data_IF_447944151597
#
_entry.id   IF_447944151597
#
_cell.length_a   1.000
_cell.length_b   1.000
_cell.length_c   1.000
_cell.angle_alpha   90.00
_cell.angle_beta   90.00
_cell.angle_gamma   90.00
#
_symmetry.space_group_name_H-M   'P 1'
#
loop_
_entity.id
_entity.type
_entity.pdbx_description
1 polymer ?
#
# COMPACT_ATOMS: atom_id res chain seq x y z
N UNK A 1 5.72 -12.89 -16.69
CA UNK A 1 5.99 -12.83 -14.46
C UNK A 1 5.80 -11.24 -14.39
N UNK A 2 4.67 -10.94 -13.71
CA UNK A 2 4.23 -9.64 -13.08
C UNK A 2 5.33 -9.11 -12.32
N UNK A 3 5.72 -7.84 -11.85
CA UNK A 3 6.54 -6.82 -11.05
C UNK A 3 5.59 -5.88 -10.57
N UNK A 4 5.16 -6.06 -9.11
CA UNK A 4 4.79 -5.20 -8.25
C UNK A 4 5.55 -4.89 -7.17
N UNK A 5 5.51 -3.53 -6.73
CA UNK A 5 6.51 -2.66 -5.70
C UNK A 5 4.98 -2.48 -4.79
N UNK A 6 5.77 -2.20 -3.34
CA UNK A 6 4.87 -2.10 -2.10
C UNK A 6 5.83 -1.19 -1.30
N UNK A 7 4.70 0.15 -0.95
CA UNK A 7 5.57 1.25 -0.06
C UNK A 7 5.25 1.89 1.27
N UNK A 8 5.46 2.06 2.00
CA UNK A 8 5.37 2.20 3.93
C UNK A 8 5.18 3.75 3.93
N UNK A 9 4.85 4.89 4.04
CA UNK A 9 5.49 5.98 4.19
C UNK A 9 5.94 6.38 6.05
N UNK A 10 5.36 5.50 7.07
CA UNK A 10 6.00 5.99 7.79
C UNK A 10 7.56 6.64 8.15
N UNK A 11 8.03 7.36 8.77
CA UNK A 11 9.40 7.89 8.93
C UNK A 11 10.00 8.55 7.83
N UNK A 12 9.20 8.69 6.69
CA UNK A 12 9.75 9.21 5.51
C UNK A 12 8.36 10.67 5.44
N UNK A 13 9.47 11.80 4.82
CA UNK A 13 8.60 12.44 4.16
C UNK A 13 8.13 12.69 2.86
N UNK A 14 7.08 13.32 2.28
CA UNK A 14 6.75 13.59 1.05
C UNK A 14 8.11 13.80 -0.37
N UNK A 15 8.62 14.03 -0.09
CA UNK A 15 10.06 14.66 -0.94
C UNK A 15 10.42 12.83 -1.09
N UNK A 16 11.18 12.56 -0.16
CA UNK A 16 12.27 11.18 -0.32
C UNK A 16 10.86 9.73 -0.54
N UNK A 17 9.27 10.23 -0.63
CA UNK A 17 8.06 9.10 -0.72
C UNK A 17 8.47 9.52 -2.14
N UNK A 18 8.01 10.37 -2.44
CA UNK A 18 7.42 10.66 -4.36
C UNK A 18 9.13 10.24 -4.99
N UNK A 19 10.59 10.38 -4.32
CA UNK A 19 12.01 9.59 -5.37
C UNK A 19 11.71 8.24 -5.26
N UNK A 20 11.56 7.64 -4.33
CA UNK A 20 11.14 6.35 -4.05
C UNK A 20 10.78 5.94 -5.13
N UNK A 21 9.23 6.79 -5.46
CA UNK A 21 8.54 5.82 -6.36
C UNK A 21 9.11 6.10 -7.49
N UNK A 22 9.49 7.18 -8.08
CA UNK A 22 10.29 8.25 -9.42
C UNK A 22 11.85 7.05 -9.73
N UNK A 23 12.26 6.95 -8.57
CA UNK A 23 13.56 5.51 -8.93
C UNK A 23 12.85 4.43 -9.57
N UNK A 24 11.74 4.07 -8.55
CA UNK A 24 10.92 2.86 -8.61
C UNK A 24 10.69 2.93 -10.41
N UNK A 25 10.45 3.89 -10.90
CA UNK A 25 9.43 4.20 -11.87
C UNK A 25 8.19 3.53 -12.00
N UNK A 26 7.46 3.50 -10.65
CA UNK A 26 6.18 3.67 -10.35
C UNK A 26 5.29 4.44 -10.99
N UNK A 27 4.55 4.00 -11.99
CA UNK A 27 3.20 4.90 -12.38
C UNK A 27 1.99 4.64 -11.98
N UNK A 28 1.50 4.05 -11.23
CA UNK A 28 0.17 4.30 -10.06
C UNK A 28 0.63 3.74 -8.99
N UNK A 29 0.09 4.63 -7.92
CA UNK A 29 0.13 4.43 -6.76
C UNK A 29 -1.01 3.68 -6.48
N UNK A 30 -1.36 2.32 -5.50
CA UNK A 30 -2.60 2.37 -5.20
C UNK A 30 -2.74 2.20 -3.62
N UNK A 31 -3.88 3.30 -3.45
CA UNK A 31 -3.36 3.03 -1.88
C UNK A 31 -4.56 1.66 -1.59
N UNK A 32 -3.80 1.07 -0.44
CA UNK A 32 -4.81 0.32 0.27
C UNK A 32 -5.22 0.60 1.70
N UNK A 33 -4.89 1.80 2.01
CA UNK A 33 -5.85 2.06 3.34
C UNK A 33 -7.03 1.96 3.52
N UNK A 34 -7.60 1.69 4.04
CA UNK A 34 -9.07 1.72 4.67
C UNK A 34 -9.32 3.02 4.81
N UNK A 35 -8.44 3.84 5.79
CA UNK A 35 -8.36 5.20 5.70
C UNK A 35 -7.54 5.90 5.07
N UNK A 36 -7.39 6.31 4.11
CA UNK A 36 -6.98 7.16 3.26
C UNK A 36 -6.80 9.03 3.80
N UNK A 37 -6.65 8.76 5.31
CA UNK A 37 -6.77 9.87 6.19
C UNK A 37 -5.46 9.95 6.96
N UNK A 38 -4.36 11.09 6.82
CA UNK A 38 -2.95 11.01 7.31
C UNK A 38 -2.93 12.00 8.15
N UNK A 39 -2.01 12.40 9.47
CA UNK A 39 -1.35 13.35 10.11
C UNK A 39 -0.24 13.49 9.68
N UNK A 40 0.14 12.55 8.59
CA UNK A 40 1.38 13.07 8.40
C UNK A 40 1.55 13.78 7.10
N UNK A 41 2.29 15.24 7.02
CA UNK A 41 1.85 16.29 6.19
C UNK A 41 1.95 15.52 4.66
N UNK A 42 0.97 15.88 3.75
CA UNK A 42 1.28 15.89 2.69
C UNK A 42 0.28 14.24 2.14
N UNK A 43 0.07 13.59 3.03
CA UNK A 43 -0.37 11.75 3.08
C UNK A 43 -1.29 11.42 2.96
N UNK A 44 -2.23 13.04 3.15
CA UNK A 44 -3.79 12.57 3.22
C UNK A 44 -4.08 12.47 1.86
N UNK A 45 -5.17 11.96 1.39
CA UNK A 45 -6.07 11.28 -0.09
C UNK A 45 -5.63 12.68 -0.95
N UNK A 46 -6.26 13.76 -0.86
CA UNK A 46 -6.19 15.04 -1.65
C UNK A 46 -4.72 15.61 -1.78
N UNK A 47 -4.33 15.46 -0.54
CA UNK A 47 -2.68 16.27 -1.28
C UNK A 47 -1.80 14.83 -1.31
N UNK A 48 -1.81 13.93 -0.99
CA UNK A 48 -0.95 13.11 -1.79
C UNK A 48 -1.07 12.69 -3.35
N UNK A 49 -2.62 12.63 -4.06
CA UNK A 49 -2.87 12.57 -5.29
C UNK A 49 -2.20 13.96 -5.84
N UNK A 50 -2.48 15.23 -5.01
CA UNK A 50 -1.23 16.44 -5.83
C UNK A 50 -0.28 16.26 -5.96
N UNK A 51 0.34 15.85 -4.83
CA UNK A 51 1.93 15.41 -4.67
C UNK A 51 2.17 14.63 -5.88
N UNK A 52 1.53 13.39 -5.95
CA UNK A 52 1.99 12.42 -6.73
C UNK A 52 1.36 13.07 -8.41
N UNK A 53 0.61 13.54 -8.91
CA UNK A 53 0.20 14.06 -10.08
C UNK A 53 2.14 15.48 -10.37
N UNK A 54 2.36 16.06 -9.36
CA UNK A 54 3.61 16.75 -9.93
C UNK A 54 4.81 16.16 -10.26
N UNK A 55 4.81 14.63 -10.21
CA UNK A 55 5.61 13.84 -11.01
C UNK A 55 5.41 12.69 -11.56
N UNK A 56 3.92 13.29 -11.98
CA UNK A 56 3.35 12.15 -13.61
C UNK A 56 2.85 10.90 -12.82
N UNK A 57 2.81 10.37 -11.77
CA UNK A 57 2.44 9.33 -10.84
C UNK A 57 0.71 9.15 -10.63
N UNK A 58 0.10 8.09 -11.38
CA UNK A 58 -1.40 8.00 -11.20
C UNK A 58 -1.86 7.92 -9.40
N UNK A 59 -2.93 8.20 -9.14
CA UNK A 59 -3.17 8.01 -7.73
C UNK A 59 -4.94 6.49 -7.71
N UNK A 60 -4.51 5.71 -7.46
CA UNK A 60 -6.01 4.76 -7.24
C UNK A 60 -6.22 4.43 -5.56
N UNK A 61 -7.77 4.38 -5.08
CA UNK A 61 -7.74 4.08 -3.65
C UNK A 61 -8.63 3.01 -4.26
N UNK A 62 -8.09 1.83 -3.20
CA UNK A 62 -8.56 0.51 -3.21
C UNK A 62 -9.07 0.14 -1.96
N UNK A 63 -10.29 0.99 -1.73
CA UNK A 63 -10.36 0.79 -0.11
C UNK A 63 -10.92 -0.27 0.41
N UNK A 64 -11.40 -1.51 -0.40
CA UNK A 64 -11.76 -2.97 -0.01
C UNK A 64 -10.52 -3.49 0.49
N UNK A 65 -9.47 -3.37 0.37
CA UNK A 65 -8.31 -4.26 0.47
C UNK A 65 -7.34 -3.55 1.67
N UNK A 66 -8.50 -2.28 2.60
CA UNK A 66 -7.49 -1.90 3.85
C UNK A 66 -8.35 -2.43 4.82
N UNK A 67 -7.03 -2.44 5.91
CA UNK A 67 -7.26 -2.81 7.40
C UNK A 67 -8.37 -2.64 8.38
N UNK A 68 -9.35 -3.43 8.53
CA UNK A 68 -10.15 -2.89 9.17
C UNK A 68 -9.91 -2.20 10.94
N UNK A 69 -10.99 -1.73 11.32
CA UNK A 69 -11.12 -1.15 12.39
C UNK A 69 -9.72 -1.56 13.40
N UNK A 70 -10.83 -3.07 13.85
CA UNK A 70 -10.20 -3.66 14.94
C UNK A 70 -8.84 -4.01 14.20
N UNK A 71 -8.67 -4.82 13.08
CA UNK A 71 -6.87 -4.74 12.38
C UNK A 71 -5.86 -3.53 12.70
N UNK A 72 -6.48 -2.72 12.57
CA UNK A 72 -5.88 -1.16 12.61
C UNK A 72 -5.20 -1.16 13.93
N UNK A 73 -6.03 -1.57 15.16
CA UNK A 73 -6.18 -1.27 16.65
C UNK A 73 -5.35 -2.26 17.16
N UNK A 74 -5.52 -3.66 16.26
CA UNK A 74 -3.96 -4.57 16.93
C UNK A 74 -2.50 -4.35 16.21
N UNK A 75 -2.66 -3.81 14.91
CA UNK A 75 -1.31 -3.21 14.55
C UNK A 75 -1.16 -2.07 15.31
N UNK A 76 -1.53 -1.48 15.57
CA UNK A 76 -0.99 -0.28 16.92
C UNK A 76 -0.50 -0.38 18.03
N UNK A 77 -1.16 -1.85 18.51
CA UNK A 77 -0.71 -2.64 19.85
C UNK A 77 0.31 -3.40 19.49
N UNK A 78 1.19 -3.66 18.63
CA UNK A 78 2.22 -4.61 18.27
C UNK A 78 1.39 -6.16 18.31
N UNK A 79 0.19 -6.08 18.61
CA UNK A 79 -0.15 -7.63 17.85
C UNK A 79 -0.44 -8.24 16.49
N UNK A 80 0.70 -8.46 16.21
CA UNK A 80 0.65 -8.89 14.13
C UNK A 80 0.06 -9.78 14.04
N UNK A 81 -0.08 -11.07 14.88
CA UNK A 81 -0.38 -12.26 15.07
C UNK A 81 -2.42 -11.66 15.05
N UNK A 82 -2.73 -10.56 15.62
CA UNK A 82 -4.43 -10.84 15.62
C UNK A 82 -4.34 -9.86 14.44
N UNK A 83 -3.46 -8.89 13.88
CA UNK A 83 -3.80 -8.15 12.75
C UNK A 83 -4.10 -9.11 11.62
N UNK A 84 -3.05 -10.94 11.46
CA UNK A 84 -2.68 -10.90 10.28
C UNK A 84 -4.16 -12.06 10.33
N UNK A 85 -4.77 -12.44 11.59
CA UNK A 85 -6.10 -13.25 11.60
C UNK A 85 -7.57 -12.40 11.12
N UNK A 86 -7.02 -10.94 11.56
CA UNK A 86 -8.15 -10.34 11.25
C UNK A 86 -8.18 -9.82 9.44
N UNK A 87 -7.10 -9.33 8.83
CA UNK A 87 -7.02 -9.02 7.97
C UNK A 87 -7.11 -10.08 6.91
N UNK A 88 -6.75 -11.37 7.10
CA UNK A 88 -7.09 -12.64 5.99
C UNK A 88 -8.56 -13.07 6.39
N UNK A 89 -9.46 -12.49 7.32
CA UNK A 89 -10.85 -13.13 7.43
C UNK A 89 -11.54 -11.37 6.48
N UNK A 90 -11.24 -10.42 6.38
CA UNK A 90 -11.63 -9.53 5.91
C UNK A 90 -11.12 -9.52 4.47
N UNK A 91 -10.49 -10.08 3.96
CA UNK A 91 -9.50 -10.46 2.26
C UNK A 91 -10.47 -11.39 1.85
N UNK A 92 -11.21 -12.60 2.51
CA UNK A 92 -12.19 -13.75 2.02
C UNK A 92 -13.58 -12.88 2.29
N UNK A 93 -14.02 -11.68 2.06
CA UNK A 93 -15.03 -10.90 2.38
C UNK A 93 -14.72 -10.62 1.12
N UNK A 94 -16.28 -10.52 0.01
CA UNK A 94 -16.82 -10.20 -1.62
C UNK A 94 -16.55 -8.89 -1.52
N UNK A 95 -16.44 -7.56 -0.88
CA UNK A 95 -16.18 -6.19 -0.66
C UNK A 95 -14.38 -6.07 -1.13
N UNK A 96 -13.83 -7.00 -0.48
CA UNK A 96 -12.23 -7.27 -0.80
C UNK A 96 -12.23 -8.03 -1.82
N UNK A 97 -12.90 -8.86 -2.15
CA UNK A 97 -12.40 -9.85 -3.46
C UNK A 97 -12.73 -9.39 -4.60
N UNK A 98 -13.32 -8.20 -4.67
CA UNK A 98 -13.92 -7.13 -5.67
C UNK A 98 -12.83 -6.16 -6.31
N UNK A 99 -12.44 -5.72 -4.72
CA UNK A 99 -11.12 -4.76 -5.19
C UNK A 99 -10.29 -5.14 -5.40
N UNK A 100 -9.92 -6.60 -5.12
CA UNK A 100 -8.65 -7.40 -5.63
C UNK A 100 -8.89 -8.09 -6.78
N UNK A 101 -9.82 -8.14 -7.55
CA UNK A 101 -9.90 -8.99 -8.81
C UNK A 101 -9.85 -7.62 -9.94
N UNK A 102 -10.45 -5.68 -9.03
CA UNK A 102 -9.61 -4.63 -9.96
C UNK A 102 -8.36 -4.81 -9.46
N UNK A 103 -7.37 -4.89 -8.24
CA UNK A 103 -6.37 -4.74 -8.47
C UNK A 103 -5.28 -5.86 -9.17
N UNK A 104 -6.09 -7.20 -9.72
CA UNK A 104 -5.24 -7.94 -10.38
C UNK A 104 -5.37 -7.31 -11.99
N UNK A 105 -6.47 -6.52 -12.15
CA UNK A 105 -6.74 -5.96 -13.70
C UNK A 105 -5.67 -5.37 -14.35
N UNK A 106 -5.47 -4.31 -12.79
CA UNK A 106 -4.46 -3.19 -12.91
C UNK A 106 -2.77 -4.11 -13.53
N UNK A 107 -2.71 -4.98 -12.73
CA UNK A 107 -1.22 -5.75 -12.88
C UNK A 107 -1.34 -6.46 -13.81
N UNK A 108 -2.10 -7.05 -14.32
CA UNK A 108 -2.16 -7.68 -15.99
C UNK A 108 -2.32 -6.41 -16.78
N UNK A 109 -2.90 -5.23 -16.91
CA UNK A 109 -2.71 -4.02 -18.07
C UNK A 109 -1.06 -4.06 -17.79
N UNK A 110 -0.21 -4.34 -16.96
CA UNK A 110 1.13 -4.33 -17.32
C UNK A 110 1.78 -2.73 -16.65
N UNK A 111 1.08 -2.28 -15.69
CA UNK A 111 1.14 -0.78 -15.52
C UNK A 111 2.20 -1.52 -14.02
N UNK A 112 3.40 -0.28 -13.72
CA UNK A 112 3.99 -0.13 -12.72
C UNK A 112 3.30 0.31 -11.60
N UNK A 113 3.31 -0.72 -10.66
CA UNK A 113 2.38 -0.30 -9.49
C UNK A 113 2.99 0.02 -8.13
N UNK A 114 2.84 0.44 -7.23
CA UNK A 114 3.30 0.63 -5.90
C UNK A 114 1.68 0.06 -4.94
N UNK A 115 1.87 -0.37 -4.09
CA UNK A 115 1.23 -0.84 -3.11
C UNK A 115 1.49 0.15 -1.59
N UNK A 116 0.27 0.89 -1.25
CA UNK A 116 0.80 1.81 0.08
C UNK A 116 0.26 1.75 0.94
N UNK A 117 0.95 1.30 2.25
CA UNK A 117 0.33 1.01 3.23
C UNK A 117 1.30 2.49 4.48
N UNK A 118 0.51 2.85 5.55
CA UNK A 118 1.31 3.41 6.82
C UNK A 118 2.43 2.66 7.13
N UNK A 119 3.03 1.66 7.81
CA UNK A 119 4.02 1.06 8.27
C UNK A 119 5.34 1.00 7.43
N UNK A 120 6.63 1.78 7.82
CA UNK A 120 7.58 1.31 7.54
C UNK A 120 8.04 0.13 6.67
N UNK A 121 7.98 -0.87 7.88
CA UNK A 121 8.30 -2.43 7.40
C UNK A 121 7.59 -3.44 7.11
N UNK A 122 7.56 -3.99 5.90
CA UNK A 122 6.67 -4.65 5.08
C UNK A 122 6.18 -6.19 6.01
N UNK A 123 7.42 -6.40 6.81
CA UNK A 123 7.22 -7.53 7.47
C UNK A 123 5.76 -7.55 8.68
N UNK A 124 5.30 -6.02 8.66
CA UNK A 124 4.46 -6.08 10.25
C UNK A 124 3.34 -5.52 9.61
N UNK A 125 3.05 -5.33 8.35
CA UNK A 125 1.32 -4.72 8.28
C UNK A 125 0.85 -5.35 7.30
N UNK A 126 -0.58 -4.98 6.51
CA UNK A 126 -1.05 -5.79 5.75
C UNK A 126 -1.05 -5.99 4.43
N UNK A 127 0.01 -4.70 3.41
CA UNK A 127 0.42 -4.77 2.35
C UNK A 127 1.31 -6.16 2.13
N UNK A 128 1.96 -7.02 2.64
CA UNK A 128 2.45 -7.71 2.54
C UNK A 128 2.02 -9.17 2.49
N UNK A 129 1.03 -9.30 3.09
CA UNK A 129 -0.55 -10.44 3.15
C UNK A 129 -1.24 -10.03 1.93
N UNK A 130 -1.52 -8.73 1.13
CA UNK A 130 -2.06 -8.52 -0.13
C UNK A 130 -1.42 -8.75 -1.25
N UNK A 131 -0.16 -8.65 -0.96
CA UNK A 131 0.69 -8.76 -2.16
C UNK A 131 0.87 -10.40 -2.06
N UNK A 132 1.30 -11.23 -1.45
CA UNK A 132 0.95 -12.52 -1.11
C UNK A 132 -0.35 -13.46 -1.71
N UNK A 133 -1.64 -12.60 -1.34
CA UNK A 133 -2.68 -12.69 -2.12
C UNK A 133 -2.56 -12.79 -3.29
N UNK A 134 -2.62 -11.79 -3.60
CA UNK A 134 -2.11 -11.32 -5.41
C UNK A 134 -1.41 -12.56 -6.46
N UNK A 135 -0.04 -13.02 -5.37
CA UNK A 135 0.72 -13.95 -5.64
C UNK A 135 0.12 -15.34 -5.86
N UNK A 136 -1.16 -15.72 -5.12
CA UNK A 136 -1.43 -16.79 -5.49
C UNK A 136 -2.27 -16.89 -6.52
N UNK A 137 -2.35 -15.59 -6.93
CA UNK A 137 -3.51 -15.51 -8.45
C UNK A 137 -3.16 -15.30 -9.74
N UNK A 138 -1.72 -15.02 -9.63
CA UNK A 138 -0.81 -14.56 -11.07
C UNK A 138 0.60 -14.90 -10.39
N UNK A 139 1.58 -15.06 -11.33
CA UNK A 139 3.25 -15.37 -11.49
C UNK A 139 3.28 -13.75 -10.92
N UNK A 140 4.10 -13.23 -9.81
CA UNK A 140 4.21 -12.19 -9.15
C UNK A 140 5.80 -12.18 -8.74
N UNK A 141 6.84 -11.26 -8.82
CA UNK A 141 7.66 -10.43 -8.15
C UNK A 141 7.10 -9.20 -7.24
N UNK A 142 7.89 -9.35 -6.27
CA UNK A 142 7.44 -8.38 -5.10
C UNK A 142 8.46 -7.54 -4.72
N UNK A 143 8.80 -6.03 -4.68
CA UNK A 143 9.52 -5.41 -4.24
C UNK A 143 9.19 -4.29 -3.49
N UNK A 144 10.14 -4.43 -1.91
CA UNK A 144 9.98 -3.42 -1.21
C UNK A 144 10.56 -2.20 -1.42
N UNK A 145 9.73 -1.46 -1.65
CA UNK A 145 10.64 0.05 -1.39
C UNK A 145 10.56 0.62 -0.15
N UNK A 146 11.83 1.23 0.09
CA UNK A 146 11.99 2.05 1.54
C UNK A 146 13.01 3.32 1.13
N UNK A 147 11.59 4.15 1.22
CA UNK A 147 11.80 5.92 1.12
C UNK A 147 12.77 6.11 2.29
N UNK A 148 13.53 6.92 2.00
CA UNK A 148 15.00 7.66 2.77
C UNK A 148 13.59 8.01 4.45
N UNK A 149 14.31 7.50 5.27
CA UNK A 149 13.98 8.11 6.76
C UNK A 149 14.62 9.53 7.09
N UNK A 150 13.41 10.05 6.96
CA UNK A 150 13.57 11.32 8.07
C UNK A 150 14.08 11.06 9.22
N UNK A 151 15.15 11.84 9.84
CA UNK A 151 15.89 12.00 11.17
C UNK A 151 14.57 12.13 12.41
N UNK A 152 13.83 11.45 13.06
CA UNK A 152 14.05 12.00 14.16
C UNK A 152 14.54 12.80 14.73
N UNK A 153 13.75 14.19 14.81
CA UNK A 153 13.89 15.48 15.68
C UNK A 153 13.12 15.25 17.16
#
# INVERSE_FOLDING_TARGET
>A
MHEITTIGYEGTNVADFLQALTDARVALLVDVRALASSRRPGFAKTRLAANLQTVGIEYRHLRGLGTPADGRAAARAGRHGELRDIYLAHLATDTAQADLDVLEGIVRDGKRIALLCFEADPSHCHRSMLADALAQRLPLRIEHLAPHQAPKD
#
